data_IF_791182019346
#
_entry.id   IF_791182019346
#
_cell.length_a   1.000
_cell.length_b   1.000
_cell.length_c   1.000
_cell.angle_alpha   90.00
_cell.angle_beta   90.00
_cell.angle_gamma   90.00
#
_symmetry.space_group_name_H-M   'P 1'
#
loop_
_entity.id
_entity.type
_entity.pdbx_description
1 polymer ?
#
# COMPACT_ATOMS: atom_id res chain seq x y z
N UNK A 1 65.03 70.96 38.04
CA UNK A 1 64.12 69.89 37.61
C UNK A 1 63.27 69.99 36.95
N UNK A 2 62.38 70.63 36.86
CA UNK A 2 61.70 71.20 35.92
C UNK A 2 61.82 71.24 34.45
N UNK A 3 63.13 71.55 33.96
CA UNK A 3 63.04 71.59 32.64
C UNK A 3 63.94 70.03 32.10
N UNK A 4 64.22 69.07 33.03
CA UNK A 4 64.42 68.20 32.56
C UNK A 4 63.65 67.21 32.80
N UNK A 5 62.30 67.38 33.16
CA UNK A 5 61.25 66.63 33.30
C UNK A 5 60.30 66.55 31.67
N UNK A 6 60.55 68.38 31.59
CA UNK A 6 60.25 68.89 29.89
C UNK A 6 60.94 67.86 28.81
N UNK A 7 62.34 68.05 29.06
CA UNK A 7 62.63 67.33 27.96
C UNK A 7 62.36 66.12 27.82
N UNK A 8 62.51 65.08 29.27
CA UNK A 8 61.93 63.41 29.04
C UNK A 8 60.55 63.32 28.18
N UNK A 9 59.73 64.18 29.05
CA UNK A 9 58.31 64.12 28.28
C UNK A 9 58.13 64.33 26.96
N UNK A 10 58.79 65.21 26.45
CA UNK A 10 59.41 65.89 24.52
C UNK A 10 59.56 64.58 23.97
N UNK A 11 61.08 64.67 24.44
CA UNK A 11 61.55 63.11 23.92
C UNK A 11 60.57 62.08 24.11
N UNK A 12 60.01 61.61 25.26
CA UNK A 12 59.10 60.20 25.38
C UNK A 12 57.66 60.60 24.08
N UNK A 13 57.18 61.67 23.94
CA UNK A 13 56.32 62.04 23.28
C UNK A 13 57.00 61.98 21.54
N UNK A 14 57.95 61.95 21.02
CA UNK A 14 58.29 61.96 19.60
C UNK A 14 58.81 60.46 19.54
N UNK A 15 59.27 59.77 20.70
CA UNK A 15 59.88 58.53 20.35
C UNK A 15 58.01 57.62 19.83
N UNK A 16 57.25 58.16 20.71
CA UNK A 16 55.80 57.09 20.77
C UNK A 16 55.42 57.98 19.51
N UNK A 17 55.23 59.26 18.95
CA UNK A 17 54.97 59.66 17.51
C UNK A 17 55.22 58.92 16.59
N UNK A 18 56.50 58.69 16.57
CA UNK A 18 57.61 57.91 15.50
C UNK A 18 57.00 56.47 15.78
N UNK A 19 56.88 55.99 16.16
CA UNK A 19 56.85 54.57 16.60
C UNK A 19 55.78 54.03 15.65
N UNK A 20 54.68 54.98 15.40
CA UNK A 20 53.49 54.31 14.45
C UNK A 20 53.89 54.31 13.15
N UNK A 21 55.08 54.98 12.53
CA UNK A 21 55.44 55.05 11.25
C UNK A 21 55.87 53.95 10.42
N UNK A 22 56.44 52.92 11.54
CA UNK A 22 56.55 51.22 11.33
C UNK A 22 55.48 50.44 10.57
N UNK A 23 54.09 51.35 10.26
CA UNK A 23 53.07 50.06 9.89
C UNK A 23 53.34 50.02 8.50
N UNK A 24 54.12 49.64 8.15
CA UNK A 24 54.30 48.78 6.37
C UNK A 24 53.05 47.82 6.33
N UNK A 25 51.75 48.17 6.04
CA UNK A 25 50.83 47.06 6.14
C UNK A 25 50.77 46.40 4.27
N UNK A 26 50.64 45.44 4.16
CA UNK A 26 50.63 44.51 3.34
C UNK A 26 48.90 44.28 3.49
N UNK A 27 48.24 44.84 2.53
CA UNK A 27 47.18 44.63 2.27
C UNK A 27 47.22 43.53 0.65
N UNK A 28 46.57 42.05 1.09
CA UNK A 28 46.19 41.08 0.14
C UNK A 28 44.54 40.76 -0.40
N UNK A 29 44.41 41.54 -1.70
CA UNK A 29 43.04 41.41 -2.19
C UNK A 29 42.96 39.70 -2.71
N UNK A 30 42.52 38.93 -1.72
CA UNK A 30 41.96 37.41 -2.80
C UNK A 30 40.98 37.79 -3.08
N UNK A 31 41.16 37.41 -4.69
CA UNK A 31 39.27 37.21 -5.49
C UNK A 31 39.01 35.78 -5.15
N UNK A 32 38.58 35.24 -4.35
CA UNK A 32 37.78 34.14 -3.70
C UNK A 32 36.69 34.41 -4.88
N UNK A 33 36.17 33.06 -5.75
CA UNK A 33 35.02 32.83 -6.26
C UNK A 33 34.04 32.51 -5.27
N UNK A 34 32.70 32.99 -5.81
CA UNK A 34 31.36 32.41 -5.00
C UNK A 34 31.74 31.06 -5.29
N UNK A 35 31.53 29.99 -4.50
CA UNK A 35 31.35 28.87 -4.69
C UNK A 35 29.77 28.30 -4.86
N UNK A 36 29.84 27.37 -6.06
CA UNK A 36 28.16 27.63 -7.06
C UNK A 36 27.12 26.93 -6.05
N UNK A 37 26.12 27.31 -6.03
CA UNK A 37 25.21 27.33 -5.25
C UNK A 37 24.69 25.72 -5.61
N UNK A 38 24.70 24.28 -5.32
CA UNK A 38 24.44 23.76 -5.46
C UNK A 38 22.50 23.26 -4.98
N UNK A 39 21.78 23.40 -5.82
CA UNK A 39 20.08 22.85 -5.77
C UNK A 39 20.32 21.79 -5.75
N UNK A 40 19.92 20.47 -5.20
CA UNK A 40 19.15 19.45 -4.95
C UNK A 40 18.21 18.92 -5.75
N UNK A 41 17.94 18.78 -6.69
CA UNK A 41 16.14 18.24 -7.16
C UNK A 41 15.75 17.67 -6.37
N UNK A 42 14.34 18.21 -6.08
CA UNK A 42 13.53 17.94 -5.52
C UNK A 42 13.31 15.68 -5.65
N UNK A 43 12.98 15.35 -4.20
CA UNK A 43 12.76 13.79 -4.41
C UNK A 43 11.26 13.32 -5.19
N UNK A 44 11.66 12.63 -6.14
CA UNK A 44 10.36 12.51 -7.55
C UNK A 44 10.12 10.45 -6.65
N UNK A 45 9.07 10.91 -6.02
CA UNK A 45 7.96 9.60 -5.27
C UNK A 45 7.34 8.72 -6.20
N UNK A 46 8.08 7.61 -6.80
CA UNK A 46 6.86 7.02 -7.70
C UNK A 46 6.43 6.23 -7.14
N UNK A 47 4.92 5.64 -7.21
CA UNK A 47 3.91 5.13 -6.39
C UNK A 47 4.15 3.32 -7.38
N UNK A 48 4.54 2.52 -6.63
CA UNK A 48 4.51 1.22 -7.29
C UNK A 48 3.57 1.28 -7.78
N UNK A 49 3.43 0.21 -9.07
CA UNK A 49 2.67 -0.47 -9.53
C UNK A 49 1.76 -1.39 -8.60
N UNK A 50 0.67 -1.24 -8.74
CA UNK A 50 -0.33 -2.55 -7.99
C UNK A 50 0.12 -3.48 -8.65
N UNK A 51 0.13 -4.39 -7.76
CA UNK A 51 0.63 -6.33 -7.76
C UNK A 51 -0.34 -6.76 -7.66
N UNK A 52 -1.62 -7.25 -9.06
CA UNK A 52 -2.82 -8.05 -8.53
C UNK A 52 -2.38 -9.46 -8.27
N UNK A 53 -2.32 -10.14 -7.11
CA UNK A 53 -2.79 -11.29 -6.76
C UNK A 53 -3.69 -12.25 -7.37
N UNK A 54 -2.89 -13.64 -7.78
CA UNK A 54 -4.01 -14.49 -8.68
C UNK A 54 -4.96 -14.90 -7.44
N UNK A 55 -6.92 -15.09 -7.84
CA UNK A 55 -7.83 -15.36 -6.84
C UNK A 55 -6.98 -16.60 -5.93
N UNK A 56 -7.67 -17.16 -5.09
CA UNK A 56 -7.21 -18.44 -4.02
C UNK A 56 -7.54 -19.34 -4.95
N UNK A 57 -7.20 -20.33 -4.73
CA UNK A 57 -7.88 -21.60 -5.88
C UNK A 57 -9.08 -21.65 -5.42
N UNK A 58 -9.66 -22.97 -6.02
CA UNK A 58 -11.12 -23.46 -5.62
C UNK A 58 -10.99 -24.02 -4.65
N UNK A 59 -12.01 -24.17 -3.32
CA UNK A 59 -12.20 -25.07 -2.50
C UNK A 59 -12.22 -26.55 -3.09
N UNK A 60 -10.80 -27.75 -2.60
CA UNK A 60 -10.60 -28.86 -2.78
C UNK A 60 -12.12 -30.00 -2.29
N UNK A 61 -13.40 -29.84 -3.35
CA UNK A 61 -13.87 -31.13 -3.37
C UNK A 61 -13.35 -32.23 -2.85
N UNK A 62 -13.68 -31.92 -1.53
CA UNK A 62 -13.20 -33.69 -0.98
C UNK A 62 -14.91 -34.69 -1.65
N UNK A 63 -14.42 -35.31 -2.26
CA UNK A 63 -15.53 -36.72 -2.52
C UNK A 63 -15.43 -37.18 -1.14
N UNK A 64 -16.24 -37.26 -0.07
CA UNK A 64 -16.52 -37.82 1.12
C UNK A 64 -16.96 -39.26 0.17
N UNK A 65 -16.54 -40.89 0.67
CA UNK A 65 -17.19 -41.43 0.21
C UNK A 65 -18.37 -41.78 0.73
N UNK A 66 -19.69 -41.52 -0.10
CA UNK A 66 -21.13 -41.84 0.78
C UNK A 66 -20.87 -43.05 1.44
N UNK A 67 -21.43 -43.38 2.61
CA UNK A 67 -21.12 -44.59 3.30
C UNK A 67 -21.97 -45.17 2.80
N UNK A 68 -21.98 -46.46 2.32
CA UNK A 68 -22.42 -47.28 1.62
C UNK A 68 -23.29 -47.72 2.68
N UNK A 69 -24.29 -47.02 3.28
CA UNK A 69 -25.22 -47.56 4.10
C UNK A 69 -25.49 -48.87 3.81
N UNK A 70 -25.19 -49.98 4.69
CA UNK A 70 -25.51 -51.33 4.84
C UNK A 70 -27.23 -51.46 3.92
N UNK A 71 -27.25 -51.31 2.96
CA UNK A 71 -28.72 -51.70 2.64
C UNK A 71 -29.64 -52.04 3.39
N UNK A 72 -30.29 -51.29 3.65
CA UNK A 72 -31.72 -50.58 4.53
C UNK A 72 -32.69 -50.57 2.97
N UNK A 73 -33.46 -51.24 2.98
CA UNK A 73 -34.31 -51.29 1.98
C UNK A 73 -34.96 -49.63 2.26
N UNK A 74 -34.31 -48.75 2.10
CA UNK A 74 -35.23 -47.38 2.33
C UNK A 74 -35.88 -47.31 0.90
N UNK A 75 -36.76 -47.91 0.50
CA UNK A 75 -37.96 -47.76 -0.39
C UNK A 75 -38.33 -46.28 -0.45
N UNK A 76 -37.53 -45.45 -0.96
CA UNK A 76 -37.30 -44.32 -1.34
C UNK A 76 -37.92 -43.94 -2.77
N UNK A 77 -39.68 -43.97 -2.51
CA UNK A 77 -40.63 -44.09 -3.23
C UNK A 77 -40.98 -42.81 -3.51
N UNK A 78 -39.69 -41.83 -4.24
CA UNK A 78 -40.31 -40.97 -4.96
C UNK A 78 -40.89 -41.04 -6.17
N UNK A 79 -42.20 -41.14 -6.15
CA UNK A 79 -43.51 -41.71 -7.27
C UNK A 79 -43.61 -40.28 -7.44
N UNK A 80 -43.15 -39.46 -8.14
CA UNK A 80 -43.73 -37.80 -9.01
C UNK A 80 -45.45 -38.22 -9.14
N UNK A 81 -46.14 -37.74 -8.28
CA UNK A 81 -47.47 -37.14 -8.85
C UNK A 81 -47.62 -36.78 -10.27
N UNK A 82 -48.17 -37.52 -11.00
CA UNK A 82 -47.94 -37.18 -12.61
C UNK A 82 -48.63 -38.00 -13.70
N UNK A 83 -48.02 -37.58 -14.69
CA UNK A 83 -48.30 -38.49 -16.04
C UNK A 83 -47.23 -39.50 -16.27
N UNK A 84 -47.07 -40.77 -16.49
CA UNK A 84 -46.20 -41.51 -16.60
C UNK A 84 -46.26 -42.75 -17.66
N UNK A 85 -46.01 -42.32 -18.74
CA UNK A 85 -46.22 -43.45 -20.43
C UNK A 85 -47.47 -43.65 -20.70
N UNK A 86 -48.53 -42.62 -20.19
CA UNK A 86 -49.89 -42.75 -20.81
C UNK A 86 -50.92 -42.79 -19.58
N UNK A 87 -50.07 -43.08 -18.31
CA UNK A 87 -51.27 -43.42 -17.11
C UNK A 87 -50.89 -42.12 -16.27
N UNK A 88 -51.66 -42.10 -15.22
CA UNK A 88 -51.43 -40.95 -14.12
C UNK A 88 -51.61 -41.32 -12.51
N UNK A 89 -50.52 -40.92 -11.63
CA UNK A 89 -50.41 -41.44 -10.68
C UNK A 89 -50.96 -40.25 -9.18
N UNK A 90 -51.37 -40.63 -8.63
CA UNK A 90 -52.52 -39.52 -7.65
C UNK A 90 -51.39 -39.86 -6.46
N UNK A 91 -50.76 -40.62 -6.13
CA UNK A 91 -50.24 -41.25 -4.86
C UNK A 91 -50.40 -42.40 -4.48
N UNK A 92 -51.78 -42.87 -5.09
CA UNK A 92 -52.43 -44.09 -4.42
C UNK A 92 -52.97 -45.19 -5.56
N UNK A 93 -53.06 -44.73 -6.50
CA UNK A 93 -53.51 -45.69 -8.10
C UNK A 93 -53.01 -45.18 -9.24
N UNK A 94 -53.07 -46.04 -10.16
CA UNK A 94 -52.99 -45.64 -11.66
C UNK A 94 -54.29 -45.25 -11.97
N UNK A 95 -54.44 -43.92 -12.83
CA UNK A 95 -55.49 -43.79 -13.69
C UNK A 95 -55.16 -44.21 -15.10
N UNK A 96 -55.72 -44.94 -16.07
CA UNK A 96 -55.81 -44.68 -17.49
C UNK A 96 -56.35 -43.38 -17.92
N UNK A 97 -55.74 -43.00 -19.20
CA UNK A 97 -55.85 -41.62 -19.34
C UNK A 97 -57.53 -41.03 -19.84
N UNK A 98 -58.14 -42.08 -20.14
CA UNK A 98 -59.45 -42.23 -20.43
C UNK A 98 -60.68 -41.90 -19.04
N UNK A 99 -60.39 -42.78 -17.75
CA UNK A 99 -60.68 -42.36 -17.10
C UNK A 99 -60.62 -41.51 -16.04
N UNK A 100 -59.39 -40.65 -16.21
CA UNK A 100 -58.32 -39.51 -15.21
C UNK A 100 -59.79 -38.18 -16.04
N UNK A 101 -59.30 -38.11 -17.30
CA UNK A 101 -60.60 -37.24 -17.50
C UNK A 101 -61.93 -37.34 -17.93
N UNK A 102 -62.82 -38.58 -17.77
CA UNK A 102 -64.18 -38.77 -17.23
C UNK A 102 -64.23 -38.67 -15.38
N UNK A 103 -63.35 -38.89 -14.61
CA UNK A 103 -63.47 -38.22 -13.48
C UNK A 103 -63.13 -36.98 -12.92
N UNK A 104 -62.43 -36.15 -13.61
CA UNK A 104 -62.61 -34.77 -14.17
C UNK A 104 -63.60 -33.88 -14.32
N UNK A 105 -64.90 -34.44 -14.90
CA UNK A 105 -65.90 -33.99 -15.67
C UNK A 105 -66.74 -34.18 -14.94
N UNK A 106 -66.89 -34.99 -13.62
CA UNK A 106 -68.39 -34.67 -12.87
C UNK A 106 -68.42 -34.06 -11.48
#
# INVERSE_FOLDING_TARGET
MKSKLLVSLGLGALILGASQMANAGVSIGLNLAVPPVYVAPAPVYVAPAPVYAPPPPPPAVAYQPVPVAAYQPVVATSFVIGWHGGQYWDGRRWWSRHDWYAHRHW
#
